data_IF_878616336625
#
_entry.id   IF_878616336625
#
_cell.length_a   1.000
_cell.length_b   1.000
_cell.length_c   1.000
_cell.angle_alpha   90.00
_cell.angle_beta   90.00
_cell.angle_gamma   90.00
#
_symmetry.space_group_name_H-M   'P 1'
#
loop_
_entity.id
_entity.type
_entity.pdbx_description
1 polymer ?
#
# COMPACT_ATOMS: atom_id res chain seq x y z
N UNK A 1 8.43 21.61 11.54
CA UNK A 1 8.50 21.45 9.96
C UNK A 1 7.53 20.47 9.50
N UNK A 2 6.26 20.52 9.79
CA UNK A 2 4.94 19.42 10.12
C UNK A 2 4.67 19.69 8.08
N UNK A 3 5.65 18.75 7.29
CA UNK A 3 5.07 18.21 5.68
C UNK A 3 3.55 17.46 6.17
N UNK A 4 2.46 18.35 6.73
CA UNK A 4 0.94 17.59 5.77
C UNK A 4 1.21 17.76 4.69
N UNK A 5 1.32 16.30 4.49
CA UNK A 5 0.62 15.94 3.00
C UNK A 5 -0.43 16.42 2.23
N UNK A 6 -0.30 17.34 1.90
CA UNK A 6 -1.83 17.28 0.64
C UNK A 6 -1.47 16.32 -0.08
N UNK A 7 -2.25 15.15 0.35
CA UNK A 7 -2.86 13.57 -0.40
C UNK A 7 -3.52 14.93 -1.06
N UNK A 8 -3.31 14.78 -2.73
CA UNK A 8 -4.51 15.05 -3.61
C UNK A 8 -4.57 13.42 -3.64
N UNK A 9 -6.20 13.89 -3.53
CA UNK A 9 -7.05 12.32 -3.19
C UNK A 9 -7.54 12.18 -4.60
N UNK A 10 -6.19 11.57 -5.24
CA UNK A 10 -6.55 11.01 -6.11
C UNK A 10 -7.73 9.37 -6.04
N UNK A 11 -8.91 9.27 -6.39
CA UNK A 11 -10.04 8.60 -6.26
C UNK A 11 -9.23 7.39 -6.47
N UNK A 12 -8.50 7.03 -7.53
CA UNK A 12 -8.04 5.73 -7.58
C UNK A 12 -7.03 4.98 -6.21
N UNK A 13 -6.40 6.31 -5.65
CA UNK A 13 -5.32 5.94 -4.50
C UNK A 13 -6.31 5.69 -2.57
N UNK A 14 -7.40 6.30 -3.17
CA UNK A 14 -8.41 5.90 -1.83
C UNK A 14 -8.84 4.24 -2.37
N UNK A 15 -9.25 4.36 -3.62
CA UNK A 15 -10.01 2.01 -3.52
C UNK A 15 -8.44 1.44 -3.15
N UNK A 16 -7.72 1.75 -3.51
CA UNK A 16 -6.13 1.01 -3.65
C UNK A 16 -6.08 0.90 -1.86
N UNK A 17 -5.99 2.14 -1.50
CA UNK A 17 -6.01 2.22 0.16
C UNK A 17 -6.43 1.43 1.34
N UNK A 18 -8.41 1.46 0.85
CA UNK A 18 -9.12 0.86 1.19
C UNK A 18 -9.05 -0.98 1.06
N UNK A 19 -8.49 -1.45 0.03
CA UNK A 19 -8.15 -3.08 -0.07
C UNK A 19 -7.44 -3.28 0.76
N UNK A 20 -6.35 -2.31 1.05
CA UNK A 20 -4.72 -2.47 1.79
C UNK A 20 -4.79 -1.79 3.04
N UNK A 21 -5.74 -1.18 3.52
CA UNK A 21 -6.22 -1.47 5.09
C UNK A 21 -6.85 -2.24 5.94
N UNK A 22 -7.26 -3.35 4.47
CA UNK A 22 -8.29 -3.97 5.11
C UNK A 22 -6.91 -5.45 5.60
N UNK A 23 -5.90 -5.41 5.20
CA UNK A 23 -5.03 -6.37 5.80
C UNK A 23 -4.03 -5.82 7.36
N UNK A 24 -4.53 -7.52 7.63
CA UNK A 24 -4.07 -7.51 9.30
C UNK A 24 -3.19 -7.23 9.46
N UNK A 25 -2.49 -6.30 10.39
CA UNK A 25 -1.57 -5.11 10.50
C UNK A 25 -0.59 -4.17 9.95
N UNK A 26 -1.70 -3.54 9.16
CA UNK A 26 -1.69 -2.53 7.86
C UNK A 26 -2.56 -1.14 8.26
N UNK A 27 -2.36 -0.47 9.05
CA UNK A 27 -2.62 0.63 9.34
C UNK A 27 -2.26 1.81 8.46
N UNK A 28 -3.80 2.58 8.86
CA UNK A 28 -3.74 4.01 7.96
C UNK A 28 -2.44 4.40 7.24
N UNK A 29 -1.31 5.04 8.02
CA UNK A 29 -0.52 5.18 7.44
C UNK A 29 0.71 4.51 6.32
N UNK A 30 -0.01 2.79 6.52
CA UNK A 30 1.11 2.23 5.88
C UNK A 30 0.15 2.08 4.37
N UNK A 31 -1.49 2.43 4.64
CA UNK A 31 -2.06 1.90 3.06
C UNK A 31 -1.56 3.02 2.67
N UNK A 32 -1.22 4.28 3.10
CA UNK A 32 -0.73 5.71 2.36
C UNK A 32 0.33 5.21 1.73
N UNK A 33 1.39 5.16 2.45
CA UNK A 33 2.57 4.70 1.68
C UNK A 33 2.15 3.75 0.65
N UNK A 34 1.44 2.58 0.57
CA UNK A 34 1.56 1.60 -0.36
C UNK A 34 0.23 1.91 -1.55
N UNK A 35 -0.49 3.24 -1.47
CA UNK A 35 -1.19 3.81 -2.35
C UNK A 35 -0.54 4.90 -2.89
N UNK A 36 0.24 4.97 -2.24
CA UNK A 36 1.66 6.11 -2.96
C UNK A 36 2.46 5.47 -4.15
N UNK A 37 2.89 4.67 -3.76
CA UNK A 37 3.74 3.52 -4.40
C UNK A 37 3.31 3.11 -5.43
N UNK A 38 1.96 2.52 -5.53
CA UNK A 38 1.36 1.86 -6.83
C UNK A 38 -0.14 2.40 -6.89
N UNK A 39 0.30 2.49 -8.72
CA UNK A 39 -1.06 2.62 -8.81
C UNK A 39 -2.68 2.44 -9.11
N UNK A 40 -2.43 1.21 -8.53
CA UNK A 40 -3.86 0.41 -8.70
C UNK A 40 -3.50 -1.16 -8.42
N UNK A 41 -4.82 -1.84 -8.24
CA UNK A 41 -4.62 -2.97 -7.45
C UNK A 41 -3.75 -4.07 -8.08
N UNK A 42 -4.26 -3.61 -9.42
CA UNK A 42 -3.32 -4.45 -10.45
C UNK A 42 -1.98 -4.64 -10.16
N UNK A 43 -1.55 -3.15 -9.84
CA UNK A 43 -0.18 -3.02 -10.17
C UNK A 43 0.42 -3.79 -8.92
N UNK A 44 -0.66 -3.24 -7.89
CA UNK A 44 0.04 -4.11 -6.55
C UNK A 44 0.23 -5.49 -6.19
N UNK A 45 -0.70 -6.55 -7.65
CA UNK A 45 -1.00 -7.89 -7.23
C UNK A 45 0.45 -8.17 -8.04
N UNK A 46 0.74 -7.40 -9.14
CA UNK A 46 1.91 -7.76 -10.02
C UNK A 46 3.47 -7.29 -9.61
N UNK A 47 3.02 -6.32 -8.36
CA UNK A 47 4.74 -6.02 -7.29
C UNK A 47 5.25 -7.45 -7.14
N UNK A 48 6.29 -7.44 -7.27
CA UNK A 48 7.45 -8.13 -6.38
C UNK A 48 7.02 -8.16 -4.59
N UNK A 49 8.57 -9.12 -4.24
CA UNK A 49 8.10 -8.92 -2.65
C UNK A 49 9.14 -7.60 -2.50
N UNK A 50 9.89 -7.71 -3.46
CA UNK A 50 11.14 -6.89 -3.18
C UNK A 50 10.58 -5.13 -3.80
N UNK A 51 9.61 -5.10 -4.26
CA UNK A 51 8.85 -3.94 -4.82
C UNK A 51 8.15 -3.70 -3.49
N UNK A 52 7.63 -4.43 -2.65
CA UNK A 52 6.80 -3.91 -1.60
C UNK A 52 7.76 -3.62 -0.78
N UNK A 53 8.73 -4.04 -0.55
CA UNK A 53 10.14 -4.05 0.37
C UNK A 53 10.51 -2.71 0.60
N UNK A 54 10.51 -2.19 -0.99
CA UNK A 54 11.01 -0.84 -0.94
C UNK A 54 10.09 0.56 -0.54
N UNK A 55 8.60 -0.14 -0.03
CA UNK A 55 7.68 0.97 0.48
C UNK A 55 8.48 1.01 1.66
N UNK A 56 8.33 2.46 2.30
CA UNK A 56 8.78 2.91 3.66
C UNK A 56 8.57 1.61 4.77
N UNK A 57 9.01 1.07 5.60
CA UNK A 57 8.60 0.47 7.01
C UNK A 57 7.80 -0.89 6.42
N UNK A 58 7.59 -1.17 5.29
CA UNK A 58 6.87 -2.70 4.42
C UNK A 58 7.85 -3.06 4.49
N UNK A 59 7.99 -4.03 5.84
CA UNK A 59 9.29 -5.50 5.79
C UNK A 59 8.47 -6.76 5.33
N UNK A 60 8.94 -7.70 4.79
CA UNK A 60 9.15 -8.94 4.20
C UNK A 60 7.79 -9.44 5.16
N UNK A 61 7.11 -9.75 6.17
CA UNK A 61 6.12 -9.78 6.42
C UNK A 61 4.95 -9.46 6.18
N UNK A 62 5.09 -7.66 5.89
CA UNK A 62 3.84 -7.22 5.64
C UNK A 62 3.16 -7.59 4.00
N UNK A 63 4.45 -7.12 3.57
CA UNK A 63 4.87 -7.72 1.62
C UNK A 63 3.74 -8.90 1.40
N UNK A 64 4.23 -9.95 2.74
CA UNK A 64 3.64 -11.20 2.31
C UNK A 64 2.31 -11.25 2.38
N UNK A 65 1.98 -10.24 3.73
CA UNK A 65 0.32 -10.11 4.00
C UNK A 65 -0.48 -9.36 2.83
N UNK A 66 0.43 -8.45 2.31
CA UNK A 66 -0.49 -7.44 1.21
C UNK A 66 -0.16 -8.48 -0.12
N UNK A 67 0.55 -9.37 -0.60
CA UNK A 67 0.36 -10.39 -1.76
C UNK A 67 -0.69 -11.28 -1.57
N UNK A 68 -0.63 -11.70 -0.18
CA UNK A 68 -1.76 -12.69 -0.04
C UNK A 68 -3.24 -12.07 0.02
N UNK A 69 -3.30 -10.65 0.38
CA UNK A 69 -4.68 -10.57 0.46
C UNK A 69 -4.89 -9.95 -1.15
N UNK A 70 -4.07 -9.32 -1.78
CA UNK A 70 -4.37 -8.98 -3.60
C UNK A 70 -4.25 -10.38 -4.74
N UNK A 71 -3.68 -11.10 -4.02
CA UNK A 71 -3.43 -12.67 -5.09
C UNK A 71 -5.12 -13.55 -4.69
N UNK A 72 -5.74 -12.84 -4.74
CA UNK A 72 -7.45 -13.53 -4.29
C UNK A 72 -8.20 -13.54 -5.42
#
# INVERSE_FOLDING_TARGET
>A
MERRLEVVLDPRNDELRRVVECVSGIGSEWSWAVAEAFESEADLASASRDDLEAVPDIGEKRAASIRERVAR
#
